data_IF_776886024934
#
_entry.id   IF_776886024934
#
_cell.length_a   1.000
_cell.length_b   1.000
_cell.length_c   1.000
_cell.angle_alpha   90.00
_cell.angle_beta   90.00
_cell.angle_gamma   90.00
#
_symmetry.space_group_name_H-M   'P 1'
#
loop_
_entity.id
_entity.type
_entity.pdbx_description
1 polymer ?
#
# COMPACT_ATOMS: atom_id res chain seq x y z
N UNK A 1 -19.70 16.87 -3.67
CA UNK A 1 -18.48 17.17 -2.73
C UNK A 1 -18.62 16.00 -1.64
N UNK A 2 -19.59 15.69 -1.48
CA UNK A 2 -19.61 14.51 -0.56
C UNK A 2 -18.70 13.14 -0.99
N UNK A 3 -18.67 12.83 -2.22
CA UNK A 3 -17.71 11.43 -2.87
C UNK A 3 -16.53 11.84 -2.55
N UNK A 4 -15.56 13.01 -2.60
CA UNK A 4 -14.07 12.57 -2.40
C UNK A 4 -13.31 12.41 -1.04
N UNK A 5 -14.62 12.90 -0.36
CA UNK A 5 -14.24 12.50 1.08
C UNK A 5 -14.06 11.26 1.58
N UNK A 6 -14.89 10.26 0.78
CA UNK A 6 -14.85 9.00 1.08
C UNK A 6 -13.29 8.18 0.64
N UNK A 7 -12.99 8.92 -0.60
CA UNK A 7 -11.55 8.37 -1.61
C UNK A 7 -10.58 8.63 -0.34
N UNK A 8 -10.47 10.10 -0.08
CA UNK A 8 -9.21 10.01 0.89
C UNK A 8 -9.72 9.33 2.18
N UNK A 9 -10.77 9.02 2.81
CA UNK A 9 -11.31 8.47 3.72
C UNK A 9 -10.59 7.14 3.29
N UNK A 10 -10.59 6.40 2.46
CA UNK A 10 -10.47 5.07 2.08
C UNK A 10 -8.80 4.74 1.91
N UNK A 11 -8.23 5.54 1.26
CA UNK A 11 -6.52 5.51 1.69
C UNK A 11 -5.87 5.81 3.04
N UNK A 12 -6.46 6.54 3.70
CA UNK A 12 -6.58 6.70 5.63
C UNK A 12 -7.06 5.76 6.02
N UNK A 13 -7.97 5.23 5.79
CA UNK A 13 -8.29 3.53 6.13
C UNK A 13 -7.81 2.49 5.79
N UNK A 14 -7.50 2.34 4.50
CA UNK A 14 -6.56 1.38 4.17
C UNK A 14 -5.24 1.68 5.38
N UNK A 15 -4.54 2.75 5.47
CA UNK A 15 -3.33 2.56 6.32
C UNK A 15 -3.64 2.34 7.66
N UNK A 16 -5.20 3.03 7.70
CA UNK A 16 -5.89 3.02 9.51
C UNK A 16 -6.31 1.32 10.09
N UNK A 17 -6.45 0.94 8.63
CA UNK A 17 -7.01 -0.44 8.98
C UNK A 17 -5.11 -1.62 9.62
N UNK A 18 -4.56 -1.17 8.39
CA UNK A 18 -2.90 -1.57 8.88
C UNK A 18 -2.44 -0.30 10.17
N UNK A 19 -2.71 -0.04 10.72
CA UNK A 19 -2.57 0.74 12.44
C UNK A 19 -3.37 -0.33 13.12
N UNK A 20 -4.63 -0.75 13.28
CA UNK A 20 -5.46 -1.28 13.77
C UNK A 20 -5.72 -2.43 14.19
N UNK A 21 -4.88 -3.32 13.15
CA UNK A 21 -4.78 -4.67 13.46
C UNK A 21 -3.75 -4.79 13.87
N UNK A 22 -2.64 -3.62 14.25
CA UNK A 22 -1.06 -3.69 14.19
C UNK A 22 -1.29 -2.72 16.15
N UNK A 23 -1.98 -2.80 16.54
CA UNK A 23 -2.05 -2.24 18.06
C UNK A 23 -1.17 -3.16 18.53
N UNK A 24 -0.21 -3.24 19.53
CA UNK A 24 0.27 -3.71 20.22
C UNK A 24 -1.14 -3.87 21.61
N UNK A 25 -1.56 -5.21 22.41
CA UNK A 25 -2.52 -4.97 23.34
C UNK A 25 -1.30 -4.29 24.42
N UNK A 26 -1.79 -3.03 24.90
CA UNK A 26 -1.11 -2.23 26.20
C UNK A 26 -1.36 -3.50 26.98
N UNK A 27 0.18 -3.80 27.41
CA UNK A 27 0.60 -4.77 28.63
C UNK A 27 -0.43 -4.17 30.21
N UNK A 28 -1.39 -4.63 30.20
CA UNK A 28 -1.85 -4.64 31.75
C UNK A 28 -0.53 -4.37 32.32
N UNK A 29 -0.56 -3.45 33.22
CA UNK A 29 1.05 -3.07 34.39
C UNK A 29 0.92 -3.98 35.55
N UNK A 30 1.11 -5.10 35.32
CA UNK A 30 2.05 -5.75 36.41
C UNK A 30 2.54 -5.21 37.56
N UNK A 31 2.19 -4.81 38.35
CA UNK A 31 2.69 -4.33 39.83
C UNK A 31 1.67 -6.01 40.72
N UNK A 32 2.97 -6.00 41.65
CA UNK A 32 2.49 -7.13 42.51
C UNK A 32 2.06 -6.81 43.98
N UNK A 33 1.27 -7.87 44.60
CA UNK A 33 1.24 -8.13 45.78
C UNK A 33 -0.11 -8.42 46.62
N UNK A 34 -0.96 -9.33 46.53
CA UNK A 34 -1.02 -9.40 47.87
C UNK A 34 -2.86 -9.90 48.08
N UNK A 35 -2.46 -11.40 47.97
CA UNK A 35 -3.78 -11.98 49.16
C UNK A 35 -4.94 -12.16 48.70
N UNK A 36 -6.18 -12.72 48.83
CA UNK A 36 -6.53 -13.83 49.71
C UNK A 36 -8.07 -14.91 49.19
N UNK A 37 -8.35 -15.88 49.21
CA UNK A 37 -9.29 -16.49 48.96
C UNK A 37 -10.70 -16.17 48.52
N UNK A 38 -11.37 -17.32 48.01
CA UNK A 38 -11.80 -18.77 48.77
C UNK A 38 -12.85 -19.33 46.97
N UNK A 39 -12.74 -20.45 47.32
CA UNK A 39 -13.39 -21.44 46.59
C UNK A 39 -14.64 -21.28 46.01
N UNK A 40 -15.06 -22.23 44.98
CA UNK A 40 -15.90 -22.87 44.54
C UNK A 40 -16.50 -23.37 43.74
N UNK A 41 -16.12 -24.70 43.33
CA UNK A 41 -16.74 -25.58 42.38
C UNK A 41 -18.20 -25.53 42.02
N UNK A 42 -18.17 -26.47 40.99
CA UNK A 42 -19.51 -26.98 40.31
C UNK A 42 -20.74 -26.57 39.61
N UNK A 43 -21.02 -26.88 39.00
CA UNK A 43 -21.41 -28.17 38.05
C UNK A 43 -22.62 -28.60 37.02
N UNK A 44 -22.04 -29.03 35.90
CA UNK A 44 -22.86 -29.67 34.89
C UNK A 44 -24.26 -29.30 34.31
N UNK A 45 -25.01 -29.15 32.80
CA UNK A 45 -25.83 -29.60 32.30
C UNK A 45 -27.53 -29.43 32.59
N UNK A 46 -28.75 -29.50 31.35
CA UNK A 46 -28.50 -30.39 30.60
C UNK A 46 -29.99 -29.52 29.85
N UNK A 47 -29.78 -30.59 28.36
CA UNK A 47 -30.40 -29.92 27.20
C UNK A 47 -32.05 -30.15 27.68
N UNK A 48 -32.98 -29.41 26.49
CA UNK A 48 -33.98 -30.01 25.88
C UNK A 48 -34.36 -29.42 24.83
N UNK A 49 -34.68 -30.20 23.66
CA UNK A 49 -35.65 -29.78 22.18
C UNK A 49 -37.11 -30.24 22.26
N UNK A 50 -37.47 -29.30 21.23
CA UNK A 50 -38.86 -29.90 21.31
C UNK A 50 -39.36 -29.30 19.44
N UNK A 51 -39.80 -30.13 18.66
CA UNK A 51 -39.80 -30.11 17.45
C UNK A 51 -41.11 -29.23 16.81
N UNK A 52 -41.57 -28.93 15.88
CA UNK A 52 -42.58 -29.01 14.72
C UNK A 52 -42.80 -28.18 13.80
N UNK A 53 -43.39 -28.79 12.94
CA UNK A 53 -43.11 -28.82 11.24
C UNK A 53 -44.19 -27.09 10.40
N UNK A 54 -43.91 -26.62 9.95
CA UNK A 54 -44.72 -26.53 8.33
C UNK A 54 -44.89 -24.87 8.06
N UNK A 55 -44.33 -25.23 6.76
CA UNK A 55 -45.04 -24.83 5.21
C UNK A 55 -44.24 -23.82 4.51
N UNK A 56 -44.43 -24.90 3.18
CA UNK A 56 -43.38 -23.82 1.98
C UNK A 56 -44.71 -23.77 1.37
N UNK A 57 -44.39 -22.31 0.87
CA UNK A 57 -44.78 -22.49 -0.82
C UNK A 57 -43.73 -21.72 -1.84
N UNK A 58 -43.84 -22.27 -2.74
CA UNK A 58 -42.47 -22.31 -3.92
C UNK A 58 -43.02 -21.06 -4.20
N UNK A 59 -42.19 -20.10 -4.87
CA UNK A 59 -41.91 -19.12 -5.57
C UNK A 59 -40.18 -18.87 -6.22
N UNK A 60 -40.89 -19.45 -7.84
CA UNK A 60 -39.29 -19.45 -8.76
C UNK A 60 -38.98 -18.36 -9.22
N UNK A 61 -38.33 -17.44 -8.69
CA UNK A 61 -37.66 -16.47 -9.15
C UNK A 61 -36.20 -16.36 -9.07
N UNK A 62 -35.92 -16.77 -10.49
CA UNK A 62 -34.49 -16.65 -10.53
C UNK A 62 -33.77 -15.14 -10.46
N UNK A 63 -33.74 -15.08 -9.26
CA UNK A 63 -32.85 -13.96 -8.41
C UNK A 63 -31.63 -14.50 -8.40
N UNK A 64 -30.04 -14.08 -9.63
CA UNK A 64 -28.68 -14.48 -9.20
C UNK A 64 -28.39 -13.42 -8.23
N UNK A 65 -28.62 -13.61 -6.73
CA UNK A 65 -28.22 -12.51 -6.14
C UNK A 65 -26.72 -12.77 -5.87
N UNK A 66 -26.29 -11.72 -6.84
CA UNK A 66 -24.22 -11.47 -6.48
C UNK A 66 -24.16 -11.49 -4.91
N UNK A 67 -23.97 -13.09 -4.39
CA UNK A 67 -23.86 -12.88 -3.13
C UNK A 67 -22.71 -12.11 -2.86
N UNK A 68 -22.31 -10.93 -2.27
CA UNK A 68 -21.20 -10.38 -2.10
C UNK A 68 -20.67 -11.26 -0.77
N UNK A 69 -19.60 -11.98 -1.44
CA UNK A 69 -18.66 -13.02 -0.52
C UNK A 69 -17.90 -12.50 1.06
N UNK A 70 -18.05 -12.62 1.99
CA UNK A 70 -17.92 -11.59 3.26
C UNK A 70 -16.61 -12.20 2.86
N UNK A 71 -15.87 -10.73 3.21
CA UNK A 71 -13.90 -10.96 2.76
C UNK A 71 -13.35 -11.64 3.78
N UNK A 72 -12.85 -13.17 3.02
CA UNK A 72 -12.21 -13.85 3.67
C UNK A 72 -11.09 -13.48 4.48
N UNK A 73 -11.13 -13.90 5.60
CA UNK A 73 -10.27 -13.66 7.17
C UNK A 73 -8.90 -14.47 6.29
N UNK A 74 -8.20 -13.74 6.58
CA UNK A 74 -6.24 -14.30 6.57
C UNK A 74 -6.36 -15.41 7.53
N UNK A 75 -5.67 -16.30 6.68
CA UNK A 75 -5.46 -17.93 7.49
C UNK A 75 -4.05 -17.26 8.72
N UNK A 76 -4.60 -18.37 9.77
CA UNK A 76 -3.61 -17.69 11.46
C UNK A 76 -1.80 -17.63 10.55
N UNK A 77 -1.98 -19.08 9.76
CA UNK A 77 -0.41 -18.66 9.43
C UNK A 77 0.07 -17.56 8.38
N UNK A 78 -0.76 -17.17 7.74
CA UNK A 78 -0.49 -15.47 6.74
C UNK A 78 -0.44 -14.67 8.31
N UNK A 79 -1.25 -14.86 8.91
CA UNK A 79 -1.27 -13.56 9.96
C UNK A 79 0.44 -13.78 10.54
N UNK A 80 0.59 -15.08 10.81
CA UNK A 80 1.79 -14.97 11.50
C UNK A 80 3.01 -14.58 10.81
N UNK A 81 3.05 -14.66 9.58
CA UNK A 81 4.24 -14.58 8.52
C UNK A 81 4.23 -12.58 8.91
N UNK A 82 3.08 -11.99 8.55
CA UNK A 82 3.41 -11.09 9.18
C UNK A 82 3.45 -9.91 10.23
N UNK A 83 2.98 -11.09 11.10
CA UNK A 83 3.57 -10.65 12.34
C UNK A 83 5.32 -10.48 12.57
N UNK A 84 5.76 -11.85 12.09
CA UNK A 84 7.05 -11.29 11.77
C UNK A 84 8.22 -10.80 11.09
N UNK A 85 7.29 -10.51 9.65
CA UNK A 85 7.80 -9.22 8.79
C UNK A 85 8.34 -8.01 9.73
N UNK A 86 6.86 -7.71 10.31
CA UNK A 86 6.86 -6.58 11.32
C UNK A 86 7.69 -6.33 12.59
N UNK A 87 8.12 -7.41 13.21
CA UNK A 87 8.65 -7.62 14.25
C UNK A 87 10.90 -8.03 14.02
N UNK A 88 10.69 -8.34 12.68
CA UNK A 88 12.25 -8.76 12.40
C UNK A 88 12.63 -8.84 11.41
N UNK A 89 11.32 -8.40 10.92
CA UNK A 89 12.23 -7.08 9.07
C UNK A 89 12.12 -8.13 8.35
N UNK A 90 11.44 -8.38 6.64
CA UNK A 90 11.23 -8.80 5.85
C UNK A 90 12.42 -9.70 5.18
N UNK A 91 14.03 -9.97 5.93
CA UNK A 91 14.74 -10.87 5.75
C UNK A 91 14.55 -12.27 6.52
N UNK A 92 13.89 -12.44 6.97
CA UNK A 92 13.05 -13.28 7.44
C UNK A 92 11.95 -14.25 6.46
N UNK A 93 10.81 -13.32 5.71
CA UNK A 93 10.51 -13.82 4.81
C UNK A 93 11.03 -14.62 3.94
N UNK A 94 12.25 -13.70 3.38
CA UNK A 94 12.94 -13.71 2.12
C UNK A 94 13.66 -15.24 2.86
N UNK A 95 13.99 -15.43 3.65
CA UNK A 95 14.47 -16.77 4.04
C UNK A 95 13.64 -17.78 4.04
N UNK A 96 12.39 -17.87 4.45
CA UNK A 96 11.32 -18.58 3.90
C UNK A 96 10.83 -19.00 2.81
N UNK A 97 10.69 -17.90 2.42
CA UNK A 97 10.79 -18.21 0.30
C UNK A 97 12.04 -19.25 -0.15
N UNK A 98 13.41 -18.69 0.30
CA UNK A 98 14.44 -19.40 -0.27
C UNK A 98 14.34 -20.99 0.45
N UNK A 99 14.08 -20.98 1.39
CA UNK A 99 13.66 -22.72 1.83
C UNK A 99 12.72 -23.20 1.57
N UNK A 100 11.75 -22.61 0.51
CA UNK A 100 10.44 -23.42 0.00
C UNK A 100 9.37 -23.89 1.67
N UNK A 101 9.54 -23.18 2.66
CA UNK A 101 8.65 -23.29 3.71
C UNK A 101 7.76 -22.82 3.13
N UNK A 102 7.65 -21.33 2.38
CA UNK A 102 6.09 -20.90 2.46
C UNK A 102 5.39 -21.83 1.34
N UNK A 103 6.11 -22.08 0.25
CA UNK A 103 5.55 -22.76 -0.80
C UNK A 103 4.98 -24.27 -0.27
N UNK A 104 5.38 -24.65 0.61
CA UNK A 104 4.83 -26.23 1.49
C UNK A 104 4.08 -25.91 2.35
N UNK A 105 4.07 -24.91 3.01
CA UNK A 105 2.61 -24.68 4.06
C UNK A 105 0.89 -24.41 3.81
N UNK A 106 0.37 -25.10 4.41
CA UNK A 106 -1.01 -24.77 4.08
C UNK A 106 -1.86 -23.37 3.83
N UNK A 107 -1.03 -22.65 3.55
CA UNK A 107 -1.46 -21.22 3.33
C UNK A 107 -2.59 -21.25 2.46
N UNK A 108 -3.39 -20.92 1.76
CA UNK A 108 -3.93 -20.67 0.62
C UNK A 108 -3.44 -20.15 -0.61
N UNK A 109 -3.14 -20.33 -1.96
CA UNK A 109 -2.28 -19.86 -3.26
C UNK A 109 -2.57 -18.44 -3.00
N UNK A 110 -3.52 -17.83 -2.56
CA UNK A 110 -3.52 -16.07 -3.19
C UNK A 110 -3.35 -15.68 -2.08
N UNK A 111 -3.47 -15.74 -0.72
CA UNK A 111 -2.19 -15.65 -0.04
C UNK A 111 -0.82 -15.71 0.59
N UNK A 112 -0.42 -17.02 0.30
CA UNK A 112 1.08 -16.73 -0.49
C UNK A 112 1.62 -15.69 -1.67
N UNK A 113 0.37 -16.07 -2.35
CA UNK A 113 0.77 -15.06 -3.83
C UNK A 113 0.81 -13.51 -2.93
N UNK A 114 -0.30 -13.21 -2.23
CA UNK A 114 -0.21 -11.84 -1.69
C UNK A 114 1.15 -11.56 -1.03
N UNK A 115 1.50 -12.46 -0.06
CA UNK A 115 2.51 -12.37 0.39
C UNK A 115 3.62 -12.10 -0.08
N UNK A 116 4.12 -13.03 -1.34
CA UNK A 116 5.03 -12.81 -2.09
C UNK A 116 5.09 -11.41 -2.42
N UNK A 117 3.74 -10.57 -3.24
CA UNK A 117 3.55 -8.89 -3.67
C UNK A 117 4.16 -8.20 -2.39
N UNK A 118 3.94 -8.35 -1.75
CA UNK A 118 4.09 -7.38 -0.12
C UNK A 118 5.38 -7.66 0.14
N UNK A 119 6.02 -8.93 0.30
CA UNK A 119 7.82 -9.07 0.45
C UNK A 119 8.70 -8.00 -0.29
N UNK A 120 7.90 -9.16 -2.08
CA UNK A 120 8.37 -7.77 -3.44
C UNK A 120 8.59 -6.18 -2.88
N UNK A 121 7.44 -5.71 -2.46
CA UNK A 121 7.02 -4.47 -2.17
C UNK A 121 8.33 -3.69 -1.01
N UNK A 122 8.51 -4.54 -0.38
CA UNK A 122 8.92 -4.24 0.97
C UNK A 122 10.43 -4.44 1.06
N UNK A 123 11.02 -5.59 0.42
CA UNK A 123 12.33 -5.74 0.52
C UNK A 123 13.57 -4.61 -0.28
N UNK A 124 14.72 -5.19 0.15
CA UNK A 124 15.78 -4.45 -0.53
C UNK A 124 15.94 -5.16 -2.10
N UNK A 125 16.60 -4.69 -2.63
CA UNK A 125 17.19 -5.28 -4.24
C UNK A 125 17.58 -6.43 -4.35
N UNK A 126 18.52 -6.25 -3.25
CA UNK A 126 19.27 -7.96 -2.72
C UNK A 126 18.36 -8.65 -2.66
N UNK A 127 17.26 -9.03 -1.26
CA UNK A 127 16.28 -9.23 -1.11
C UNK A 127 15.02 -9.63 -2.29
N UNK A 128 15.19 -8.87 -2.71
CA UNK A 128 14.49 -9.15 -4.47
C UNK A 128 14.76 -9.86 -5.29
N UNK A 129 16.32 -9.80 -5.42
CA UNK A 129 16.58 -10.81 -6.56
C UNK A 129 16.49 -12.45 -6.10
N UNK A 130 16.77 -12.63 -4.38
CA UNK A 130 16.67 -13.56 -4.15
C UNK A 130 15.07 -14.28 -4.03
N UNK A 131 14.49 -13.30 -4.03
CA UNK A 131 12.72 -13.64 -3.86
C UNK A 131 12.30 -14.30 -5.26
N UNK A 132 13.04 -13.96 -6.18
CA UNK A 132 12.39 -13.96 -7.57
C UNK A 132 13.43 -15.30 -8.07
N UNK A 133 14.84 -15.62 -7.16
CA UNK A 133 15.29 -16.88 -7.31
C UNK A 133 14.39 -18.07 -6.78
N UNK A 134 13.97 -17.70 -5.33
CA UNK A 134 12.81 -18.61 -4.72
C UNK A 134 11.51 -18.80 -5.37
N UNK A 135 11.57 -18.24 -6.89
CA UNK A 135 9.86 -18.11 -7.84
C UNK A 135 8.23 -17.06 -6.91
N UNK A 136 9.15 -16.44 -5.95
CA UNK A 136 8.65 -15.25 -5.82
C UNK A 136 8.86 -13.94 -6.82
N UNK A 137 7.69 -14.14 -7.49
CA UNK A 137 7.31 -13.29 -8.62
C UNK A 137 6.40 -12.33 -9.06
N UNK A 138 6.56 -11.11 -9.43
CA UNK A 138 4.98 -10.32 -9.58
C UNK A 138 3.79 -11.40 -9.82
N UNK A 139 2.46 -10.90 -9.41
CA UNK A 139 1.30 -11.86 -9.96
C UNK A 139 1.09 -11.94 -11.17
N UNK A 140 1.01 -10.41 -11.80
CA UNK A 140 0.70 -10.36 -13.23
C UNK A 140 1.89 -10.14 -14.11
N UNK A 141 3.14 -10.88 -13.88
CA UNK A 141 4.65 -10.72 -14.12
C UNK A 141 5.21 -9.67 -14.83
N UNK A 142 4.69 -8.43 -13.90
CA UNK A 142 4.78 -7.23 -13.87
C UNK A 142 4.60 -6.40 -12.84
N UNK A 143 5.09 -5.59 -12.14
CA UNK A 143 5.15 -4.90 -11.14
C UNK A 143 5.51 -3.04 -11.19
N UNK A 144 5.06 -1.92 -10.71
CA UNK A 144 4.78 -1.01 -11.47
C UNK A 144 4.48 -0.08 -9.33
N UNK A 145 3.72 0.42 -9.10
CA UNK A 145 3.60 1.38 -7.94
C UNK A 145 4.27 0.79 -6.29
N UNK A 146 4.29 -0.31 -6.16
CA UNK A 146 4.82 -1.36 -5.58
C UNK A 146 6.02 -1.17 -4.78
N UNK A 147 6.71 -0.69 -5.74
CA UNK A 147 8.13 -0.33 -6.39
C UNK A 147 8.90 0.94 -5.32
N UNK A 148 7.87 1.84 -6.00
CA UNK A 148 8.19 3.44 -5.23
C UNK A 148 7.43 3.43 -3.96
N UNK A 149 7.57 3.19 -3.10
CA UNK A 149 7.16 3.18 -1.60
C UNK A 149 8.33 3.73 -0.08
N UNK A 150 7.38 4.31 1.01
CA UNK A 150 8.45 4.60 2.00
C UNK A 150 8.38 3.51 3.08
N UNK A 151 8.76 2.47 2.56
CA UNK A 151 9.17 1.52 3.40
C UNK A 151 10.58 1.37 3.59
N UNK A 152 10.92 1.53 2.20
CA UNK A 152 12.33 1.25 2.55
C UNK A 152 13.25 2.70 2.50
N UNK A 153 13.65 2.26 4.12
CA UNK A 153 14.40 3.66 4.43
C UNK A 153 16.02 3.36 4.49
N UNK A 154 16.47 4.93 4.49
CA UNK A 154 18.17 4.26 5.05
C UNK A 154 18.22 4.83 6.82
N UNK A 155 19.64 4.96 6.73
CA UNK A 155 19.93 5.04 7.87
C UNK A 155 19.39 6.36 9.20
N UNK A 156 18.90 7.41 8.06
CA UNK A 156 18.61 8.09 9.03
C UNK A 156 16.83 8.11 9.21
N UNK A 157 16.29 6.89 8.68
CA UNK A 157 14.82 6.88 8.34
C UNK A 157 13.87 7.58 7.39
N UNK A 158 15.18 7.98 6.22
CA UNK A 158 14.58 8.64 5.43
C UNK A 158 14.23 7.60 4.19
N UNK A 159 12.88 7.89 3.07
CA UNK A 159 13.08 7.07 1.81
C UNK A 159 14.29 7.06 1.11
N UNK A 160 14.84 5.92 1.39
CA UNK A 160 15.95 5.15 0.47
C UNK A 160 15.75 5.09 -1.04
N UNK A 161 16.11 6.61 -1.61
CA UNK A 161 16.24 6.58 -3.31
C UNK A 161 17.02 5.84 -3.86
N UNK A 162 18.18 5.49 -3.12
CA UNK A 162 18.98 4.74 -4.31
C UNK A 162 18.86 3.26 -3.95
N UNK A 163 18.26 2.62 -2.70
CA UNK A 163 17.67 1.08 -2.84
C UNK A 163 16.67 1.07 -4.05
N UNK A 164 15.34 2.30 -3.71
CA UNK A 164 14.63 2.52 -4.81
C UNK A 164 14.89 2.32 -6.53
N UNK A 165 15.87 2.49 -6.84
CA UNK A 165 16.96 3.07 -7.93
C UNK A 165 17.30 1.56 -8.36
N UNK A 166 17.74 1.12 -7.34
CA UNK A 166 18.65 -0.35 -7.44
C UNK A 166 17.60 -1.41 -7.81
N UNK A 167 16.37 -1.50 -7.01
CA UNK A 167 14.86 -2.23 -7.34
C UNK A 167 14.82 -1.60 -8.85
N UNK A 168 14.66 -0.68 -9.07
CA UNK A 168 13.80 -0.21 -10.45
C UNK A 168 14.98 -0.82 -11.57
N UNK A 169 16.01 -0.77 -11.46
CA UNK A 169 17.38 -1.52 -11.92
C UNK A 169 17.27 -3.02 -12.18
N UNK A 170 16.69 -3.63 -11.27
CA UNK A 170 16.82 -5.30 -11.10
C UNK A 170 15.33 -5.10 -11.65
N UNK A 171 14.46 -4.87 -11.57
CA UNK A 171 13.17 -5.12 -12.09
C UNK A 171 13.05 -4.97 -13.50
N UNK A 172 13.90 -3.79 -14.08
CA UNK A 172 14.23 -3.78 -15.54
C UNK A 172 15.14 -4.90 -15.94
N UNK A 173 15.99 -5.07 -15.50
CA UNK A 173 17.05 -6.29 -15.91
C UNK A 173 16.32 -7.71 -16.07
N UNK A 174 14.84 -7.95 -14.94
CA UNK A 174 14.47 -9.02 -15.33
C UNK A 174 13.43 -8.89 -16.37
N UNK A 175 13.26 -7.85 -17.06
CA UNK A 175 11.86 -7.72 -18.05
C UNK A 175 10.48 -7.63 -17.44
N UNK A 176 10.28 -7.16 -15.50
CA UNK A 176 9.30 -7.02 -14.85
C UNK A 176 9.10 -5.70 -14.72
N UNK A 177 9.84 -5.07 -15.23
CA UNK A 177 8.58 -3.52 -14.72
C UNK A 177 8.14 -2.76 -15.68
N UNK A 178 6.79 -2.56 -14.97
CA UNK A 178 6.04 -2.08 -15.39
C UNK A 178 5.90 0.10 -15.44
N UNK A 179 6.12 0.48 -16.02
CA UNK A 179 6.24 1.85 -16.10
C UNK A 179 5.15 2.59 -16.03
N UNK A 180 3.55 2.33 -16.65
CA UNK A 180 2.38 2.59 -16.61
C UNK A 180 1.49 1.78 -16.29
N UNK A 181 0.44 2.09 -15.55
CA UNK A 181 -0.79 1.45 -14.98
C UNK A 181 -1.99 2.20 -15.33
N UNK A 182 -2.88 1.89 -15.52
CA UNK A 182 -4.48 1.79 -15.77
C UNK A 182 -5.18 1.30 -14.53
N UNK A 183 -5.65 2.06 -13.70
CA UNK A 183 -6.56 2.08 -12.50
C UNK A 183 -7.97 1.81 -13.16
N UNK A 184 -8.77 0.76 -13.30
CA UNK A 184 -10.01 0.56 -13.42
C UNK A 184 -11.18 0.50 -12.01
N UNK A 185 -11.82 0.86 -12.13
CA UNK A 185 -12.93 1.10 -10.77
C UNK A 185 -14.29 1.15 -11.52
N UNK A 186 -15.19 0.01 -11.97
CA UNK A 186 -16.08 0.76 -12.50
C UNK A 186 -16.00 1.33 -13.84
N UNK A 187 -16.77 2.64 -14.07
CA UNK A 187 -17.06 3.05 -15.29
C UNK A 187 -15.38 4.18 -15.30
N UNK A 188 -14.89 3.94 -13.85
CA UNK A 188 -13.78 5.32 -13.45
C UNK A 188 -12.30 4.47 -13.94
N UNK A 189 -11.68 5.10 -14.94
CA UNK A 189 -10.35 5.10 -15.32
C UNK A 189 -9.13 6.13 -15.41
N UNK A 190 -8.32 5.89 -14.34
CA UNK A 190 -7.34 6.75 -14.09
C UNK A 190 -5.90 5.89 -14.40
N UNK A 191 -5.01 6.88 -15.55
CA UNK A 191 -3.60 6.44 -15.91
C UNK A 191 -2.70 6.92 -14.65
N UNK A 192 -1.51 6.25 -14.33
CA UNK A 192 -0.69 6.78 -13.57
C UNK A 192 0.71 5.85 -14.39
N UNK A 193 1.91 6.71 -13.82
CA UNK A 193 2.84 6.28 -14.18
C UNK A 193 3.91 5.96 -12.77
N UNK A 194 4.94 5.28 -13.07
CA UNK A 194 6.02 5.63 -11.89
C UNK A 194 6.94 6.92 -11.50
N UNK A 195 6.66 7.69 -12.58
CA UNK A 195 7.02 9.43 -12.92
C UNK A 195 5.82 10.11 -11.57
N UNK A 196 4.82 9.80 -11.88
CA UNK A 196 3.49 10.44 -11.46
C UNK A 196 3.86 10.04 -9.88
N UNK A 197 4.14 8.62 -9.57
CA UNK A 197 4.98 8.31 -8.49
C UNK A 197 5.75 8.80 -7.88
N UNK A 198 6.76 9.00 -8.50
CA UNK A 198 8.02 9.51 -7.92
C UNK A 198 8.07 11.13 -7.73
N UNK A 199 7.31 11.57 -8.30
CA UNK A 199 6.76 12.93 -8.39
C UNK A 199 6.17 13.25 -7.11
N UNK A 200 5.14 12.73 -6.95
CA UNK A 200 4.55 12.78 -6.09
C UNK A 200 4.62 12.69 -4.55
N UNK A 201 5.71 11.41 -4.51
CA UNK A 201 6.68 11.34 -3.29
C UNK A 201 7.33 12.12 -3.02
N UNK A 202 8.21 13.42 -3.86
CA UNK A 202 9.22 14.10 -3.84
C UNK A 202 10.39 13.88 -3.93
N UNK A 203 10.63 12.79 -4.69
CA UNK A 203 11.60 11.69 -4.69
C UNK A 203 12.39 11.93 -6.15
N UNK A 204 12.99 13.00 -6.20
CA UNK A 204 13.89 13.61 -7.74
C UNK A 204 15.10 12.71 -8.05
N UNK A 205 16.13 11.92 -7.36
CA UNK A 205 16.62 11.26 -7.65
C UNK A 205 16.01 10.01 -8.69
N UNK A 206 14.98 9.64 -7.91
CA UNK A 206 14.49 8.78 -8.36
C UNK A 206 13.38 8.68 -9.64
N UNK A 207 13.23 10.07 -10.05
CA UNK A 207 12.68 10.97 -11.25
C UNK A 207 13.70 11.22 -12.18
N UNK A 208 14.81 11.20 -12.10
CA UNK A 208 16.19 11.74 -12.51
C UNK A 208 16.11 10.13 -13.46
N UNK A 209 16.42 9.06 -12.60
CA UNK A 209 16.59 8.19 -12.78
C UNK A 209 15.39 7.71 -14.10
N UNK A 210 14.66 7.51 -13.55
CA UNK A 210 13.12 7.39 -14.42
C UNK A 210 13.16 7.80 -15.88
N UNK A 211 13.65 9.19 -15.51
CA UNK A 211 13.75 10.01 -17.28
C UNK A 211 15.17 9.10 -18.22
N UNK A 212 15.86 8.86 -17.60
CA UNK A 212 17.30 8.59 -17.91
C UNK A 212 17.12 6.86 -18.60
N UNK A 213 16.01 6.20 -18.31
CA UNK A 213 15.56 4.74 -18.90
C UNK A 213 14.41 5.21 -20.09
N UNK A 214 13.57 6.12 -20.08
CA UNK A 214 12.51 6.17 -21.74
C UNK A 214 11.53 6.52 -20.65
N UNK A 215 11.33 6.59 -19.20
CA UNK A 215 9.84 6.66 -18.25
C UNK A 215 9.63 8.61 -18.16
N UNK A 216 9.13 9.04 -19.20
CA UNK A 216 9.02 10.74 -19.20
C UNK A 216 7.72 11.10 -18.38
N UNK A 217 7.36 12.23 -18.53
CA UNK A 217 6.16 12.87 -18.11
C UNK A 217 4.85 12.51 -18.40
N UNK A 218 4.90 12.07 -19.50
CA UNK A 218 3.50 11.39 -20.28
C UNK A 218 2.68 10.63 -19.78
N UNK A 219 1.43 10.29 -20.27
CA UNK A 219 1.09 8.81 -19.99
C UNK A 219 -0.12 9.07 -18.90
N UNK A 220 -0.35 9.56 -18.32
CA UNK A 220 -0.74 10.40 -16.72
C UNK A 220 -2.09 11.28 -16.97
N UNK A 221 -3.12 10.70 -15.98
CA UNK A 221 -4.18 11.55 -16.25
C UNK A 221 -3.71 12.90 -15.12
N UNK A 222 -4.18 13.86 -15.82
CA UNK A 222 -3.65 14.95 -14.66
C UNK A 222 -2.61 16.04 -14.52
N UNK A 223 -1.96 16.92 -13.99
CA UNK A 223 -0.60 17.42 -14.30
C UNK A 223 0.27 17.43 -13.20
N UNK A 224 1.73 16.44 -13.54
CA UNK A 224 2.36 16.44 -12.11
C UNK A 224 2.81 17.62 -11.65
N UNK A 225 2.80 18.98 -11.54
CA UNK A 225 2.83 19.71 -10.59
C UNK A 225 1.65 19.31 -9.69
N UNK A 226 0.52 19.47 -9.85
CA UNK A 226 -0.94 18.70 -9.00
C UNK A 226 -0.07 17.40 -7.79
N UNK A 227 0.45 16.73 -8.68
CA UNK A 227 0.60 15.26 -8.07
C UNK A 227 2.08 15.92 -6.65
N UNK A 228 2.80 16.53 -7.16
CA UNK A 228 4.16 16.91 -6.23
C UNK A 228 3.53 17.51 -4.91
N UNK A 229 2.42 18.55 -5.23
CA UNK A 229 2.39 19.54 -4.45
C UNK A 229 1.14 19.23 -3.51
N UNK A 230 0.18 17.97 -3.89
CA UNK A 230 -0.56 16.77 -3.50
C UNK A 230 0.23 16.08 -2.67
N UNK A 231 1.36 15.46 -3.35
CA UNK A 231 2.20 14.91 -2.30
C UNK A 231 2.43 15.08 -1.00
N UNK A 232 3.15 13.88 -0.27
CA UNK A 232 3.86 13.78 1.28
C UNK A 232 5.03 14.66 1.46
N UNK A 233 5.79 14.78 0.52
CA UNK A 233 7.04 16.18 0.46
C UNK A 233 6.84 16.87 -0.75
N UNK A 234 6.11 17.61 -0.79
CA UNK A 234 5.91 19.04 -1.82
C UNK A 234 7.97 19.35 -1.89
N UNK A 235 8.00 19.38 -3.61
CA UNK A 235 9.50 19.52 -3.99
C UNK A 235 9.80 21.17 -4.31
N UNK A 236 10.51 22.28 -4.29
CA UNK A 236 10.53 23.23 -5.22
C UNK A 236 11.59 22.99 -6.53
N UNK A 237 12.60 22.12 -6.43
CA UNK A 237 13.11 21.15 -7.15
C UNK A 237 12.45 20.61 -8.51
N UNK A 238 11.82 19.77 -8.08
CA UNK A 238 11.11 19.02 -8.73
C UNK A 238 9.68 20.07 -9.77
N UNK A 239 9.32 20.79 -8.92
CA UNK A 239 8.11 21.70 -9.42
C UNK A 239 8.89 22.87 -10.74
N UNK A 240 10.54 23.32 -10.26
CA UNK A 240 10.97 23.84 -10.87
C UNK A 240 11.69 22.71 -12.47
N UNK A 241 11.94 21.79 -12.33
CA UNK A 241 11.99 20.33 -12.81
C UNK A 241 10.85 20.41 -14.23
N UNK A 242 9.85 20.46 -14.00
CA UNK A 242 8.09 20.14 -14.17
C UNK A 242 7.87 21.37 -15.08
N UNK A 243 8.07 23.00 -14.66
CA UNK A 243 7.80 23.94 -15.53
C UNK A 243 8.88 23.92 -16.27
N UNK A 244 10.57 23.88 -16.30
CA UNK A 244 11.43 23.57 -17.44
C UNK A 244 11.24 22.67 -18.47
N UNK A 245 10.50 21.77 -18.11
CA UNK A 245 10.13 20.47 -19.07
C UNK A 245 8.30 21.08 -19.59
N UNK A 246 8.08 22.45 -19.52
CA UNK A 246 6.93 22.93 -20.32
C UNK A 246 5.75 22.64 -19.95
N UNK A 247 5.99 22.14 -18.33
CA UNK A 247 4.20 21.73 -17.68
C UNK A 247 3.83 22.76 -16.95
N UNK A 248 2.75 23.37 -17.48
CA UNK A 248 2.47 24.71 -17.23
C UNK A 248 1.44 24.04 -15.47
N UNK A 249 1.29 25.32 -14.71
CA UNK A 249 0.14 25.04 -14.09
C UNK A 249 -0.75 25.27 -13.92
N UNK A 250 -2.29 24.64 -13.76
CA UNK A 250 -3.29 24.59 -14.17
C UNK A 250 -4.18 25.38 -12.82
N UNK A 251 -5.43 25.45 -13.37
CA UNK A 251 -6.38 25.84 -12.39
C UNK A 251 -6.84 25.36 -10.98
N UNK A 252 -6.41 23.82 -11.17
CA UNK A 252 -6.57 22.68 -10.01
C UNK A 252 -5.42 22.85 -9.46
N UNK A 253 -4.05 22.96 -9.84
CA UNK A 253 -2.71 23.87 -8.76
C UNK A 253 -2.64 24.75 -8.24
N UNK A 254 -3.39 25.73 -8.35
CA UNK A 254 -3.88 27.81 -8.02
C UNK A 254 -4.90 26.68 -6.93
N UNK A 255 -5.78 26.03 -7.27
CA UNK A 255 -6.84 25.65 -6.40
C UNK A 255 -6.07 24.74 -5.22
N UNK A 256 -5.46 24.11 -5.62
CA UNK A 256 -5.12 23.34 -4.27
C UNK A 256 -4.01 24.21 -3.31
N UNK A 257 -2.86 24.86 -4.02
CA UNK A 257 -2.14 26.12 -3.43
C UNK A 257 -2.57 26.60 -2.39
N UNK A 258 -4.37 27.41 -2.61
CA UNK A 258 -5.27 28.14 -1.49
C UNK A 258 -5.53 27.49 -0.46
N UNK A 259 -5.41 26.13 -0.54
CA UNK A 259 -5.97 25.13 0.47
C UNK A 259 -4.77 24.82 1.20
N UNK A 260 -5.54 24.01 2.59
CA UNK A 260 -4.62 23.65 4.16
C UNK A 260 -3.43 24.53 4.63
N UNK A 261 -3.21 25.51 4.60
CA UNK A 261 -2.12 26.44 5.13
C UNK A 261 -1.00 26.35 3.99
N UNK A 262 -1.24 25.83 2.70
CA UNK A 262 -0.26 25.62 1.64
C UNK A 262 0.99 26.34 1.38
N UNK A 263 0.67 27.84 1.71
CA UNK A 263 1.42 29.17 2.00
C UNK A 263 2.38 29.10 2.50
N UNK A 264 1.86 28.79 4.16
CA UNK A 264 2.23 28.70 5.26
C UNK A 264 3.74 27.64 5.39
N UNK A 265 2.83 26.18 5.27
CA UNK A 265 3.98 25.29 4.92
C UNK A 265 5.08 24.84 4.03
N UNK A 266 4.46 25.33 2.83
CA UNK A 266 5.26 25.01 1.42
C UNK A 266 6.04 26.63 0.81
N UNK A 267 6.32 27.53 1.47
CA UNK A 267 6.22 28.78 1.38
C UNK A 267 6.97 28.81 -0.23
N UNK A 268 8.52 28.15 -0.13
CA UNK A 268 8.89 28.31 -1.95
C UNK A 268 8.21 27.64 -2.75
N UNK A 269 7.88 26.46 -2.32
CA UNK A 269 6.68 25.84 -3.76
C UNK A 269 5.74 27.31 -3.87
N UNK A 270 5.03 27.69 -2.65
CA UNK A 270 3.87 28.59 -3.13
C UNK A 270 5.11 29.93 -3.88
N UNK A 271 5.59 30.51 -3.63
CA UNK A 271 6.08 31.41 -4.26
C UNK A 271 6.57 31.30 -5.45
N UNK A 272 7.20 30.23 -5.87
CA UNK A 272 7.45 29.86 -7.31
C UNK A 272 6.43 29.80 -8.02
N UNK A 273 5.35 29.15 -7.67
CA UNK A 273 3.73 28.82 -8.45
C UNK A 273 3.38 30.09 -8.49
N UNK A 274 3.25 30.70 -8.09
CA UNK A 274 2.76 32.50 -7.84
C UNK A 274 3.35 33.19 -8.78
N UNK A 275 4.63 33.34 -9.31
CA UNK A 275 5.13 33.83 -10.01
C UNK A 275 5.31 33.23 -11.57
N UNK A 276 4.45 32.20 -11.68
CA UNK A 276 4.07 31.35 -12.83
C UNK A 276 2.40 31.26 -13.31
N UNK A 277 1.56 32.49 -12.37
CA UNK A 277 0.30 32.36 -12.42
C UNK A 277 -0.07 33.75 -13.07
N UNK A 278 -1.09 32.80 -14.59
CA UNK A 278 -0.99 34.06 -15.36
C UNK A 278 -1.95 35.55 -15.12
#
# INVERSE_FOLDING_TARGET
MKKIILLFGLCIVSLGIFIYIFRPEASLPTNPSNTVEHDANQTNQTTLNDDQESYIPETNDHDSQIQAKKPKKLSEEAIQYYRTASKYGWESIVRDFENGTILKNKMPKGEKEKLCEIALSQSTADQTKRLFKANCKPLNGRSSSMIINGALTNAEGKIDQNEIIEKLKLYKSENVLQTHVTYKFGPYEEKSSLQSKAIGWGLEEVSDYLLSIGVDYTGVDGNLILDNIKGRNPSVSLVQKLLNAGIEPNSSVYKQMEQNDFSTKHPNVYNLLKAHKP
#
